data_IF_905129256096
#
_entry.id   IF_905129256096
#
_cell.length_a   1.000
_cell.length_b   1.000
_cell.length_c   1.000
_cell.angle_alpha   90.00
_cell.angle_beta   90.00
_cell.angle_gamma   90.00
#
_symmetry.space_group_name_H-M   'P 1'
#
loop_
_entity.id
_entity.type
_entity.pdbx_description
1 polymer ?
#
# COMPACT_ATOMS: atom_id res chain seq x y z
N UNK A 1 9.78 3.48 23.07
CA UNK A 1 9.61 2.08 22.80
C UNK A 1 10.37 0.93 22.25
N UNK A 2 10.10 -0.37 22.44
CA UNK A 2 10.25 -1.32 21.78
C UNK A 2 9.88 -1.60 20.56
N UNK A 3 10.10 -2.08 19.88
CA UNK A 3 9.21 -1.86 18.13
C UNK A 3 8.31 -3.51 18.93
N UNK A 4 7.03 -3.13 18.29
CA UNK A 4 5.94 -4.06 18.56
C UNK A 4 5.05 -4.30 20.15
N UNK A 5 6.05 -3.53 20.96
CA UNK A 5 5.42 -3.63 22.42
C UNK A 5 4.19 -2.46 22.20
N UNK A 6 3.22 -2.69 23.47
CA UNK A 6 1.71 -1.64 23.57
C UNK A 6 2.38 -0.59 24.24
N UNK A 7 2.35 0.39 23.02
CA UNK A 7 2.44 1.97 23.78
C UNK A 7 2.19 2.67 25.53
N UNK A 8 2.43 3.03 26.43
CA UNK A 8 2.07 3.41 27.30
C UNK A 8 0.54 3.91 27.72
N UNK A 9 0.82 5.00 26.98
CA UNK A 9 -0.50 6.22 26.41
C UNK A 9 -1.62 5.51 26.16
N UNK A 10 -2.01 3.97 25.69
CA UNK A 10 -3.30 2.97 24.95
C UNK A 10 -4.02 3.13 25.70
N UNK A 11 -5.03 3.49 25.97
CA UNK A 11 -6.02 3.27 26.74
C UNK A 11 -6.69 1.91 26.14
N UNK A 12 -7.09 1.19 27.46
CA UNK A 12 -7.84 -0.53 27.01
C UNK A 12 -8.88 -0.79 28.25
N UNK A 13 -9.88 -1.79 28.38
CA UNK A 13 -10.86 -1.78 29.25
C UNK A 13 -11.89 -2.64 28.72
N UNK A 14 -12.96 -2.92 29.58
CA UNK A 14 -14.30 -3.20 29.39
C UNK A 14 -14.99 -2.54 29.76
N UNK A 15 -15.73 -2.31 28.78
CA UNK A 15 -17.16 -1.35 29.06
C UNK A 15 -17.80 -1.68 29.92
N UNK A 16 -19.21 -0.98 30.02
CA UNK A 16 -20.20 -1.47 30.81
C UNK A 16 -21.13 -2.14 30.37
N UNK A 17 -21.19 -2.17 29.26
CA UNK A 17 -21.70 -3.65 28.11
C UNK A 17 -20.85 -4.97 28.42
N UNK A 18 -20.38 -5.20 28.46
CA UNK A 18 -19.35 -6.50 28.60
C UNK A 18 -18.08 -6.02 27.06
N UNK A 19 -18.63 -4.89 26.65
CA UNK A 19 -17.52 -4.92 25.13
C UNK A 19 -16.52 -4.82 25.61
N UNK A 20 -15.31 -4.72 24.79
CA UNK A 20 -13.54 -4.59 25.10
C UNK A 20 -13.17 -3.72 24.21
N UNK A 21 -12.39 -2.63 24.30
CA UNK A 21 -11.78 -1.68 23.64
C UNK A 21 -9.74 -2.00 24.23
N UNK A 22 -9.23 -1.95 23.50
CA UNK A 22 -9.21 -1.72 21.78
C UNK A 22 -10.21 -2.69 20.65
N UNK A 23 -10.75 -2.93 19.96
CA UNK A 23 -10.92 -3.97 18.94
C UNK A 23 -9.77 -4.59 18.19
N UNK A 24 -8.59 -3.71 17.85
CA UNK A 24 -7.43 -3.92 17.53
C UNK A 24 -6.39 -2.90 17.44
N UNK A 25 -4.99 -3.37 17.64
CA UNK A 25 -3.65 -2.63 17.56
C UNK A 25 -3.36 -2.00 16.31
N UNK A 26 -2.96 -0.71 16.24
CA UNK A 26 -2.01 -0.52 14.86
C UNK A 26 -0.74 0.51 15.61
N UNK A 27 0.34 0.67 14.76
CA UNK A 27 1.20 1.51 14.77
C UNK A 27 0.98 2.85 15.04
N UNK A 28 0.88 3.31 16.34
CA UNK A 28 0.80 4.41 16.59
C UNK A 28 1.61 5.35 17.35
N UNK A 29 2.96 5.21 17.21
CA UNK A 29 4.32 5.73 18.12
C UNK A 29 5.21 6.17 17.09
N UNK A 30 5.55 7.11 16.77
CA UNK A 30 6.44 7.47 15.88
C UNK A 30 6.17 7.75 14.33
N UNK A 31 4.66 8.53 14.69
CA UNK A 31 4.05 8.32 13.11
C UNK A 31 4.53 9.66 12.09
N UNK A 32 5.57 9.37 11.14
CA UNK A 32 5.55 10.57 10.55
C UNK A 32 4.53 10.60 9.43
N UNK A 33 4.12 11.85 9.24
CA UNK A 33 3.19 12.30 8.42
C UNK A 33 2.89 14.00 7.67
N UNK A 34 2.41 14.17 6.84
CA UNK A 34 2.26 15.40 6.43
C UNK A 34 1.46 16.49 7.47
N UNK A 35 1.82 17.63 7.88
CA UNK A 35 1.45 18.43 8.87
C UNK A 35 0.94 19.64 8.28
N UNK A 36 -0.36 20.29 8.46
CA UNK A 36 -0.50 21.55 8.50
C UNK A 36 0.56 22.64 8.39
N UNK A 37 0.69 23.80 7.76
CA UNK A 37 1.67 24.68 7.85
C UNK A 37 1.41 25.60 9.03
N UNK A 38 0.04 26.01 9.21
CA UNK A 38 -0.43 26.68 10.05
C UNK A 38 0.11 25.84 11.78
N UNK A 39 0.20 25.00 11.38
CA UNK A 39 0.37 23.66 12.99
C UNK A 39 1.15 23.97 13.45
N UNK A 40 2.64 24.35 12.40
CA UNK A 40 4.05 24.21 12.79
C UNK A 40 4.38 25.33 12.56
N UNK A 41 3.64 26.68 12.26
CA UNK A 41 4.31 28.38 12.78
C UNK A 41 3.87 28.69 13.76
N UNK A 42 2.68 28.17 13.92
CA UNK A 42 1.69 28.70 15.10
C UNK A 42 1.90 27.96 16.51
N UNK A 43 2.99 29.11 17.54
CA UNK A 43 3.42 28.52 18.50
C UNK A 43 2.62 27.91 19.75
N UNK A 44 1.00 28.31 19.54
CA UNK A 44 -0.17 27.61 20.41
C UNK A 44 -0.49 26.20 20.10
N UNK A 45 -0.55 25.85 19.04
CA UNK A 45 -0.43 24.70 18.80
C UNK A 45 0.59 23.55 19.06
N UNK A 46 1.64 23.85 19.76
CA UNK A 46 2.35 22.84 20.25
C UNK A 46 3.08 21.91 19.46
N UNK A 47 3.20 22.76 18.51
CA UNK A 47 4.17 21.55 17.37
C UNK A 47 5.40 22.25 17.66
N UNK A 48 6.74 21.32 17.68
CA UNK A 48 7.85 21.52 17.73
C UNK A 48 9.04 21.25 17.12
N UNK A 49 9.57 22.04 16.32
CA UNK A 49 11.32 21.94 15.61
C UNK A 49 11.70 20.41 15.74
N UNK A 50 11.89 19.99 17.25
CA UNK A 50 12.42 18.80 17.39
C UNK A 50 11.84 17.22 16.67
N UNK A 51 10.43 17.60 16.05
CA UNK A 51 9.77 16.60 15.76
C UNK A 51 9.69 16.89 14.15
N UNK A 52 9.70 17.71 13.38
CA UNK A 52 10.08 18.19 12.09
C UNK A 52 11.15 17.13 11.69
N UNK A 53 10.51 16.41 10.64
CA UNK A 53 11.69 15.59 9.73
C UNK A 53 12.02 15.79 8.74
N UNK A 54 10.76 16.60 7.96
CA UNK A 54 10.96 17.34 6.74
C UNK A 54 10.71 18.39 6.57
N UNK A 55 11.29 19.56 5.47
CA UNK A 55 10.46 20.63 4.65
C UNK A 55 10.80 20.39 3.44
N UNK A 56 9.63 20.76 2.56
CA UNK A 56 9.94 21.17 0.97
C UNK A 56 9.05 22.36 0.88
N UNK A 57 9.34 22.76 -0.40
CA UNK A 57 8.82 24.57 -0.75
C UNK A 57 8.90 24.52 -2.17
N UNK A 58 7.39 24.39 -2.40
CA UNK A 58 6.63 24.48 -3.72
C UNK A 58 6.01 25.80 -3.92
N UNK A 59 5.89 26.36 -5.22
CA UNK A 59 5.21 27.49 -5.37
C UNK A 59 4.95 28.75 -4.49
N UNK A 60 6.22 28.69 -3.82
CA UNK A 60 6.31 30.15 -2.36
C UNK A 60 5.97 29.75 -0.74
N UNK A 61 5.01 27.91 -0.87
CA UNK A 61 4.72 27.67 0.44
C UNK A 61 5.49 26.66 0.42
N UNK A 62 5.87 26.69 1.87
CA UNK A 62 6.06 25.45 2.51
C UNK A 62 5.51 24.51 3.03
N UNK A 63 5.91 23.14 3.16
CA UNK A 63 5.03 21.88 3.25
C UNK A 63 5.94 21.08 4.57
N UNK A 64 5.46 20.10 5.37
CA UNK A 64 6.32 19.84 6.22
C UNK A 64 5.53 18.49 6.73
N UNK A 65 6.04 17.72 6.95
CA UNK A 65 6.59 16.35 7.49
C UNK A 65 6.87 16.32 9.18
N UNK A 66 5.85 15.82 9.89
CA UNK A 66 5.77 15.93 11.87
C UNK A 66 5.98 14.48 11.82
N UNK A 67 6.34 14.17 13.11
CA UNK A 67 6.49 13.15 13.88
C UNK A 67 5.41 13.14 15.39
N UNK A 68 4.67 12.18 14.98
CA UNK A 68 3.40 12.31 16.34
C UNK A 68 3.14 10.95 16.53
N UNK A 69 2.63 11.03 17.69
CA UNK A 69 2.14 9.64 18.84
C UNK A 69 1.03 9.83 19.06
N UNK A 70 0.53 8.68 19.32
CA UNK A 70 -0.99 8.83 20.30
C UNK A 70 -1.80 7.92 18.80
N UNK A 71 -3.32 6.97 19.87
CA UNK A 71 -3.85 6.02 19.18
C UNK A 71 -4.58 6.72 17.99
N UNK A 72 -4.89 7.86 17.72
CA UNK A 72 -5.45 9.31 17.02
C UNK A 72 -4.05 9.15 15.91
N UNK A 73 -2.85 8.15 16.01
CA UNK A 73 -2.04 8.52 14.23
C UNK A 73 -2.43 6.80 13.81
N UNK A 74 -2.82 5.75 15.22
CA UNK A 74 -3.46 4.15 14.94
C UNK A 74 -4.39 4.30 13.86
N UNK A 75 -5.36 5.05 14.28
CA UNK A 75 -6.74 5.07 13.54
C UNK A 75 -6.70 5.10 11.87
N UNK A 76 -6.34 6.31 11.51
CA UNK A 76 -5.92 6.34 9.85
C UNK A 76 -4.78 5.24 9.40
N UNK A 77 -3.87 4.49 10.36
CA UNK A 77 -3.56 3.56 9.38
C UNK A 77 -4.30 2.44 9.13
N UNK A 78 -5.29 1.86 10.40
CA UNK A 78 -6.36 1.05 9.91
C UNK A 78 -6.97 1.74 8.96
N UNK A 79 -8.05 3.27 8.97
CA UNK A 79 -8.68 3.21 8.44
C UNK A 79 -8.67 3.20 6.53
N UNK A 80 -6.91 3.92 6.57
CA UNK A 80 -6.28 3.77 5.10
C UNK A 80 -6.04 2.28 4.65
N UNK A 81 -6.30 1.14 5.12
CA UNK A 81 -6.21 -0.45 4.65
C UNK A 81 -7.49 -0.65 4.23
N UNK A 82 -8.41 -0.60 5.59
CA UNK A 82 -9.73 -0.77 5.06
C UNK A 82 -10.34 -0.19 3.84
N UNK A 83 -10.00 1.26 3.77
CA UNK A 83 -10.18 1.76 2.09
C UNK A 83 -9.89 1.03 1.04
N UNK A 84 -8.50 0.58 1.02
CA UNK A 84 -7.73 -0.43 -0.08
C UNK A 84 -8.32 -1.77 -0.02
N UNK A 85 -9.28 -2.48 1.20
CA UNK A 85 -10.27 -3.32 0.99
C UNK A 85 -11.50 -3.38 0.56
N UNK A 86 -11.65 -2.17 0.61
CA UNK A 86 -13.31 -1.45 0.19
C UNK A 86 -13.18 -1.30 -1.45
N UNK A 87 -12.16 -1.19 -2.03
CA UNK A 87 -11.87 -1.02 -3.33
C UNK A 87 -11.25 -2.27 -4.08
N UNK A 88 -10.78 -3.34 -3.29
CA UNK A 88 -11.11 -4.70 -3.73
C UNK A 88 -12.25 -5.60 -3.57
N UNK A 89 -13.37 -4.80 -2.84
CA UNK A 89 -14.26 -5.55 -2.50
C UNK A 89 -15.41 -4.45 -1.99
N UNK A 90 -15.94 -3.70 -3.16
CA UNK A 90 -17.28 -2.30 -2.42
C UNK A 90 -18.41 -3.06 -1.90
N UNK A 91 -18.62 -4.07 -1.81
CA UNK A 91 -19.87 -4.70 -0.77
C UNK A 91 -19.32 -5.07 0.29
N UNK A 92 -18.22 -5.26 0.89
CA UNK A 92 -18.12 -5.23 2.42
C UNK A 92 -19.18 -4.64 3.32
N UNK A 93 -19.38 -5.60 4.30
CA UNK A 93 -20.36 -4.69 5.40
C UNK A 93 -19.14 -4.37 6.38
N UNK A 94 -19.63 -3.34 7.38
CA UNK A 94 -19.10 -3.05 8.50
C UNK A 94 -18.94 -4.42 9.49
N UNK A 95 -19.96 -5.13 9.45
CA UNK A 95 -19.77 -6.68 10.15
C UNK A 95 -18.39 -7.36 9.41
N UNK A 96 -18.44 -7.73 8.09
CA UNK A 96 -17.47 -7.89 7.28
C UNK A 96 -16.29 -7.83 7.79
N UNK A 97 -15.39 -6.39 7.60
CA UNK A 97 -14.40 -5.44 8.17
C UNK A 97 -14.00 -5.92 9.58
N UNK A 98 -14.81 -5.92 10.51
CA UNK A 98 -14.61 -6.37 11.93
C UNK A 98 -14.53 -7.95 12.17
N UNK A 99 -15.08 -8.72 11.11
CA UNK A 99 -15.12 -10.21 11.40
C UNK A 99 -13.55 -10.67 10.67
N UNK A 100 -13.27 -9.80 9.81
CA UNK A 100 -11.70 -9.81 8.76
C UNK A 100 -10.69 -9.33 9.39
N UNK A 101 -10.75 -8.30 10.15
CA UNK A 101 -9.69 -8.01 11.21
C UNK A 101 -9.41 -8.90 12.48
N UNK A 102 -10.39 -9.16 13.49
CA UNK A 102 -10.29 -10.50 14.03
C UNK A 102 -9.90 -11.57 13.81
N UNK A 103 -9.75 -12.30 12.79
CA UNK A 103 -9.32 -13.31 11.97
C UNK A 103 -7.93 -12.84 11.46
N UNK A 104 -7.61 -12.03 11.12
CA UNK A 104 -6.17 -11.85 10.47
C UNK A 104 -5.50 -10.99 11.73
N UNK A 105 -6.02 -10.46 12.47
CA UNK A 105 -4.79 -9.63 13.46
C UNK A 105 -3.94 -11.36 14.03
N UNK A 106 -2.05 -10.44 14.03
CA UNK A 106 -1.13 -11.12 14.43
C UNK A 106 -1.20 -11.29 16.26
N UNK A 107 -0.88 -12.20 16.60
CA UNK A 107 -1.02 -12.42 18.00
C UNK A 107 0.71 -13.17 18.20
N UNK A 108 1.70 -11.99 18.25
CA UNK A 108 2.89 -12.66 18.60
C UNK A 108 3.19 -12.89 19.99
N UNK A 109 4.44 -12.30 20.34
CA UNK A 109 4.99 -12.91 22.06
C UNK A 109 4.19 -11.44 23.05
N UNK A 110 4.34 -10.74 22.26
CA UNK A 110 3.83 -9.42 23.38
C UNK A 110 2.38 -9.43 23.20
N UNK A 111 1.71 -9.70 22.43
CA UNK A 111 0.34 -10.17 22.31
C UNK A 111 0.08 -11.18 23.19
N UNK A 112 0.56 -12.45 23.24
CA UNK A 112 0.63 -13.42 24.15
C UNK A 112 1.20 -13.58 25.13
N UNK A 113 1.96 -12.57 25.73
CA UNK A 113 2.39 -12.52 26.99
C UNK A 113 1.73 -11.16 27.72
N UNK A 114 0.68 -10.57 27.47
CA UNK A 114 0.50 -9.33 28.15
C UNK A 114 -0.02 -9.89 29.18
N UNK A 115 0.39 -8.99 30.47
CA UNK A 115 -0.27 -9.31 31.79
C UNK A 115 -2.53 -8.60 31.69
N UNK A 116 -2.76 -8.17 30.65
CA UNK A 116 -4.21 -7.80 30.77
C UNK A 116 -4.31 -8.09 29.04
N UNK A 117 -5.05 -8.92 28.94
CA UNK A 117 -5.68 -10.09 28.17
C UNK A 117 -6.73 -9.09 27.10
N UNK A 118 -7.20 -7.72 27.05
CA UNK A 118 -8.26 -6.93 26.75
C UNK A 118 -6.75 -5.84 25.94
N UNK A 119 -5.82 -5.39 26.64
CA UNK A 119 -4.79 -4.63 25.70
C UNK A 119 -4.54 -4.46 24.92
N UNK A 120 -4.43 -5.69 24.12
CA UNK A 120 -5.07 -5.87 22.35
C UNK A 120 -5.75 -5.75 21.55
N UNK A 121 -7.02 -5.63 22.33
CA UNK A 121 -7.92 -6.35 21.01
C UNK A 121 -8.05 -7.58 20.79
N UNK A 122 -8.22 -7.83 19.75
CA UNK A 122 -7.83 -9.02 18.83
C UNK A 122 -6.78 -9.41 18.10
N UNK A 123 -5.84 -8.42 18.47
CA UNK A 123 -4.50 -8.28 18.12
C UNK A 123 -3.69 -7.30 17.79
N UNK A 124 -2.46 -7.59 16.98
CA UNK A 124 -2.36 -6.25 16.01
C UNK A 124 -2.56 -6.50 14.38
N UNK A 125 -3.01 -5.26 14.19
CA UNK A 125 -3.43 -5.42 12.63
C UNK A 125 -2.62 -5.47 11.61
N UNK A 126 -3.12 -6.75 10.58
CA UNK A 126 -2.75 -7.08 9.31
C UNK A 126 -3.44 -6.62 8.06
N UNK A 127 -3.04 -5.48 7.50
CA UNK A 127 -3.26 -4.80 6.58
C UNK A 127 -3.19 -5.79 5.31
N UNK A 128 -1.95 -6.68 5.19
CA UNK A 128 -1.91 -7.35 3.99
C UNK A 128 -2.86 -9.01 4.11
N UNK A 129 -2.74 -9.34 5.37
CA UNK A 129 -3.38 -10.32 5.47
C UNK A 129 -4.55 -10.41 5.59
N UNK A 130 -5.78 -8.83 5.70
CA UNK A 130 -6.75 -8.66 5.49
C UNK A 130 -7.19 -8.85 4.24
N UNK A 131 -6.25 -8.14 3.46
CA UNK A 131 -6.63 -7.56 1.77
C UNK A 131 -6.92 -9.06 1.27
N UNK A 132 -5.44 -10.33 1.36
CA UNK A 132 -5.82 -11.73 1.51
C UNK A 132 -7.29 -12.39 1.55
N UNK A 133 -7.45 -11.85 2.54
CA UNK A 133 -8.84 -12.84 2.84
C UNK A 133 -10.05 -11.91 2.21
N UNK A 134 -9.92 -11.04 2.33
CA UNK A 134 -10.80 -9.64 1.25
C UNK A 134 -11.05 -10.66 -0.14
N UNK A 135 -9.65 -11.24 -0.46
CA UNK A 135 -9.93 -10.96 -2.22
C UNK A 135 -10.02 -12.70 -2.19
N UNK A 136 -9.76 -13.86 -1.11
CA UNK A 136 -10.75 -15.54 -1.32
C UNK A 136 -11.60 -14.88 -0.87
N UNK A 137 -12.36 -14.64 -0.50
CA UNK A 137 -13.97 -14.55 -0.46
C UNK A 137 -14.58 -14.07 -1.39
N UNK A 138 -14.24 -12.71 -1.83
CA UNK A 138 -14.48 -12.66 -3.10
C UNK A 138 -14.80 -13.17 -4.49
N UNK A 139 -13.95 -14.38 -4.50
CA UNK A 139 -13.60 -15.27 -4.94
C UNK A 139 -14.29 -16.25 -5.17
N UNK A 140 -14.58 -16.66 -3.68
CA UNK A 140 -15.20 -17.92 -3.17
C UNK A 140 -16.83 -17.60 -3.23
N UNK A 141 -17.35 -16.06 -2.97
CA UNK A 141 -19.01 -15.77 -2.78
C UNK A 141 -19.16 -15.54 -4.63
N UNK A 142 -18.96 -16.20 -5.60
CA UNK A 142 -18.81 -16.04 -7.04
C UNK A 142 -18.77 -14.89 -7.81
N UNK A 143 -17.79 -14.55 -8.67
CA UNK A 143 -17.68 -14.53 -9.61
C UNK A 143 -17.65 -15.84 -10.40
N UNK A 144 -19.01 -16.45 -10.41
CA UNK A 144 -18.55 -17.29 -11.49
C UNK A 144 -18.60 -16.98 -12.94
N UNK A 145 -17.23 -16.41 -13.54
CA UNK A 145 -17.50 -15.59 -14.69
C UNK A 145 -15.78 -15.26 -14.94
N UNK A 146 -15.55 -14.58 -14.12
CA UNK A 146 -13.82 -14.06 -14.31
C UNK A 146 -12.86 -15.67 -14.34
N UNK A 147 -12.87 -16.16 -14.55
CA UNK A 147 -11.66 -16.66 -14.99
C UNK A 147 -10.73 -15.93 -14.75
N UNK A 148 -10.13 -16.28 -13.28
CA UNK A 148 -8.54 -15.50 -13.25
C UNK A 148 -8.02 -16.32 -14.79
N UNK A 149 -7.70 -15.71 -15.62
CA UNK A 149 -6.88 -16.15 -16.80
C UNK A 149 -6.02 -15.37 -16.03
N UNK A 150 -4.87 -16.31 -15.80
CA UNK A 150 -3.70 -16.29 -15.52
C UNK A 150 -2.90 -15.24 -16.22
N UNK A 151 -3.17 -13.77 -15.80
CA UNK A 151 -2.81 -13.04 -16.95
C UNK A 151 -0.95 -13.29 -16.95
N UNK A 152 -1.34 -13.89 -18.50
CA UNK A 152 0.04 -14.48 -18.91
C UNK A 152 0.93 -12.90 -18.95
N UNK A 153 2.26 -13.11 -17.97
CA UNK A 153 3.06 -12.18 -17.91
C UNK A 153 3.70 -11.92 -19.45
N UNK A 154 4.05 -10.71 -20.09
CA UNK A 154 4.98 -11.01 -21.11
C UNK A 154 6.17 -10.78 -20.58
N UNK A 155 6.62 -11.27 -21.17
CA UNK A 155 8.46 -11.60 -21.21
C UNK A 155 9.63 -10.42 -21.55
N UNK A 156 9.59 -10.21 -21.44
CA UNK A 156 10.54 -9.27 -21.88
C UNK A 156 11.83 -9.43 -21.73
N UNK A 157 12.86 -9.56 -22.54
CA UNK A 157 14.20 -9.93 -22.38
C UNK A 157 15.00 -8.81 -22.99
N UNK A 158 16.41 -8.33 -22.67
CA UNK A 158 16.79 -7.32 -23.12
C UNK A 158 18.09 -7.98 -24.07
N UNK A 159 18.01 -7.73 -25.19
CA UNK A 159 18.90 -8.16 -26.14
C UNK A 159 20.21 -7.32 -26.75
N UNK A 160 20.21 -6.23 -25.74
CA UNK A 160 21.56 -5.27 -25.87
C UNK A 160 21.38 -4.55 -24.88
N UNK A 161 22.32 -3.42 -24.44
CA UNK A 161 22.60 -2.80 -23.86
C UNK A 161 21.53 -1.46 -23.93
N UNK A 162 20.64 -1.43 -25.25
CA UNK A 162 19.51 -0.41 -25.06
C UNK A 162 18.64 -0.80 -26.13
N UNK A 163 18.12 -1.99 -25.85
CA UNK A 163 17.30 -2.83 -26.85
C UNK A 163 17.07 -4.09 -26.23
N UNK A 164 15.74 -4.19 -26.28
CA UNK A 164 14.64 -5.51 -25.95
C UNK A 164 13.71 -5.89 -26.79
N UNK A 165 13.56 -7.47 -26.27
CA UNK A 165 12.15 -7.71 -27.02
C UNK A 165 11.23 -8.20 -25.73
N UNK A 166 9.75 -7.91 -26.26
CA UNK A 166 8.97 -8.16 -25.66
C UNK A 166 7.55 -9.50 -26.07
N UNK A 167 7.84 -10.57 -25.38
CA UNK A 167 6.97 -11.91 -25.76
C UNK A 167 6.13 -12.03 -25.04
N UNK A 168 4.67 -12.05 -25.72
CA UNK A 168 3.54 -12.18 -24.96
C UNK A 168 2.88 -13.31 -25.85
N UNK A 169 2.59 -14.84 -25.10
CA UNK A 169 2.87 -16.33 -26.00
C UNK A 169 1.34 -16.23 -26.94
N UNK A 170 0.10 -15.79 -26.31
CA UNK A 170 -1.24 -16.04 -26.85
C UNK A 170 -1.53 -14.44 -27.62
N UNK A 171 -0.80 -13.33 -27.92
CA UNK A 171 -0.86 -12.22 -28.61
C UNK A 171 -0.71 -12.20 -30.00
N UNK A 172 -1.75 -12.16 -30.79
CA UNK A 172 -1.85 -11.37 -32.40
C UNK A 172 -1.56 -10.06 -32.43
N UNK A 173 -1.69 -9.35 -31.86
CA UNK A 173 -1.01 -8.29 -32.02
C UNK A 173 -0.71 -7.83 -30.34
N UNK A 174 0.75 -6.77 -30.54
CA UNK A 174 1.16 -6.64 -29.59
C UNK A 174 1.16 -5.15 -29.11
N UNK A 175 0.61 -4.28 -28.44
CA UNK A 175 0.82 -2.67 -27.70
C UNK A 175 2.04 -2.79 -26.68
N UNK A 176 3.29 -2.19 -26.93
CA UNK A 176 3.95 -2.07 -25.74
C UNK A 176 3.89 -0.45 -25.80
N UNK A 177 4.13 -0.02 -24.34
CA UNK A 177 4.10 1.53 -23.80
C UNK A 177 5.24 1.09 -23.10
N UNK A 178 6.15 2.42 -23.01
CA UNK A 178 7.24 2.50 -21.90
C UNK A 178 6.75 4.05 -21.00
N UNK A 179 7.04 4.23 -20.04
CA UNK A 179 6.93 5.17 -19.29
C UNK A 179 8.52 5.08 -18.34
N UNK A 180 8.47 7.11 -17.78
CA UNK A 180 9.35 7.26 -16.90
C UNK A 180 8.67 6.43 -15.51
N UNK A 181 9.11 6.80 -14.57
CA UNK A 181 9.23 6.88 -13.09
C UNK A 181 8.61 7.71 -12.73
N UNK A 182 7.95 8.65 -13.66
CA UNK A 182 7.28 10.10 -13.16
C UNK A 182 5.73 10.10 -13.73
N UNK A 183 5.72 9.02 -14.95
CA UNK A 183 4.48 8.65 -15.67
C UNK A 183 4.58 9.21 -16.82
N UNK A 184 5.76 9.71 -17.25
CA UNK A 184 5.81 10.48 -18.55
C UNK A 184 6.22 9.05 -19.87
N UNK A 185 4.72 9.18 -20.85
CA UNK A 185 4.97 8.08 -21.93
C UNK A 185 6.38 8.68 -22.62
N UNK A 186 7.58 7.33 -22.66
CA UNK A 186 8.43 8.12 -23.67
C UNK A 186 8.23 7.14 -24.89
N UNK A 187 7.87 5.94 -24.89
CA UNK A 187 7.46 5.28 -26.44
C UNK A 187 6.02 4.52 -26.70
N UNK A 188 5.61 4.11 -27.24
CA UNK A 188 4.61 3.69 -27.72
C UNK A 188 4.72 2.60 -29.50
N UNK A 189 4.66 1.54 -29.20
CA UNK A 189 4.36 0.61 -30.55
C UNK A 189 3.75 -0.46 -30.53
N UNK A 190 3.02 -0.86 -32.00
CA UNK A 190 2.51 -1.75 -31.84
C UNK A 190 2.71 -2.45 -33.45
N UNK A 191 2.89 -3.95 -33.29
CA UNK A 191 2.68 -4.72 -34.06
C UNK A 191 1.85 -5.74 -34.12
N UNK A 192 2.45 -6.53 -35.24
CA UNK A 192 1.28 -8.01 -35.24
C UNK A 192 2.25 -9.35 -34.38
N UNK A 193 1.64 -10.00 -34.36
CA UNK A 193 2.00 -11.15 -33.86
C UNK A 193 2.30 -11.34 -32.06
N UNK A 194 2.77 -11.95 -31.59
CA UNK A 194 3.16 -12.59 -30.15
C UNK A 194 4.95 -12.02 -29.64
N UNK A 195 5.47 -11.64 -30.39
CA UNK A 195 6.90 -10.80 -30.22
C UNK A 195 6.90 -9.49 -31.33
N UNK A 196 7.73 -8.60 -30.27
CA UNK A 196 8.49 -7.47 -30.49
C UNK A 196 9.65 -6.48 -29.56
N UNK A 197 10.48 -6.02 -30.97
CA UNK A 197 11.67 -5.58 -30.85
C UNK A 197 12.04 -3.74 -30.07
N UNK A 198 11.96 -3.48 -29.33
CA UNK A 198 12.27 -2.62 -29.12
C UNK A 198 13.40 -2.22 -28.95
N UNK A 199 13.74 -0.99 -29.53
CA UNK A 199 14.72 0.12 -29.72
C UNK A 199 15.00 1.31 -28.72
N UNK A 200 15.61 1.20 -27.51
CA UNK A 200 15.81 2.47 -26.55
C UNK A 200 17.25 2.94 -26.43
N UNK A 201 17.52 3.01 -28.00
CA UNK A 201 18.93 3.63 -27.93
C UNK A 201 18.84 5.02 -27.53
N UNK A 202 17.48 5.93 -28.21
CA UNK A 202 17.52 7.50 -27.88
C UNK A 202 16.95 7.54 -26.59
N UNK A 203 16.57 6.85 -25.91
CA UNK A 203 15.99 7.09 -24.11
C UNK A 203 17.13 6.94 -23.79
N UNK A 204 16.89 8.47 -22.47
CA UNK A 204 17.65 8.36 -21.39
C UNK A 204 18.25 7.23 -20.72
N UNK A 205 19.39 6.87 -20.14
CA UNK A 205 20.18 5.92 -19.08
C UNK A 205 18.95 6.22 -17.72
N UNK A 206 18.22 5.38 -17.71
CA UNK A 206 17.15 5.17 -16.57
C UNK A 206 16.41 4.10 -16.16
N UNK A 207 15.66 4.09 -15.38
CA UNK A 207 14.46 3.03 -15.01
C UNK A 207 13.10 3.18 -16.13
N UNK A 208 12.52 2.38 -16.34
CA UNK A 208 11.58 2.64 -17.54
C UNK A 208 10.70 0.95 -17.02
N UNK A 209 9.32 1.43 -17.24
CA UNK A 209 7.85 0.99 -16.93
C UNK A 209 7.40 0.65 -18.10
N UNK A 210 7.73 -0.79 -18.77
CA UNK A 210 7.19 -1.61 -19.68
C UNK A 210 5.34 -1.89 -19.84
N UNK A 211 4.46 -1.66 -20.07
CA UNK A 211 3.55 -2.22 -20.46
C UNK A 211 3.04 -2.91 -21.38
N UNK A 212 2.77 -4.48 -21.67
CA UNK A 212 2.38 -4.91 -23.01
C UNK A 212 1.07 -4.92 -22.81
N UNK A 213 -0.29 -4.96 -23.77
CA UNK A 213 -1.65 -4.86 -24.15
C UNK A 213 -2.21 -5.10 -22.56
N UNK A 214 -1.89 -3.68 -21.80
CA UNK A 214 -2.41 -3.37 -20.47
C UNK A 214 -2.56 -4.43 -19.53
N UNK A 215 -1.22 -5.17 -19.42
CA UNK A 215 -0.36 -5.89 -18.44
C UNK A 215 -0.04 -5.39 -17.70
N UNK A 216 -0.03 -5.79 -15.81
CA UNK A 216 1.09 -4.81 -15.13
C UNK A 216 2.49 -4.25 -15.69
N UNK A 217 2.68 -2.98 -15.65
CA UNK A 217 4.45 -2.73 -15.93
C UNK A 217 5.14 -3.47 -15.41
N UNK A 218 6.15 -3.95 -16.05
CA UNK A 218 7.38 -4.45 -15.46
C UNK A 218 8.40 -3.00 -15.67
N UNK A 219 9.30 -3.68 -14.35
CA UNK A 219 10.66 -2.66 -15.28
C UNK A 219 11.68 -2.97 -15.38
N UNK A 220 12.75 -2.35 -16.13
CA UNK A 220 13.65 -2.24 -17.02
C UNK A 220 14.78 -1.83 -16.87
N UNK A 221 15.85 -1.54 -17.22
CA UNK A 221 17.25 -0.45 -16.72
C UNK A 221 17.66 -0.11 -18.19
N UNK A 222 17.79 1.15 -18.59
CA UNK A 222 18.67 0.99 -19.72
C UNK A 222 19.94 2.32 -19.16
N UNK A 223 20.98 1.44 -20.01
CA UNK A 223 22.36 1.54 -19.13
C UNK A 223 23.05 2.93 -20.25
#
# INVERSE_FOLDING_TARGET
FPVGEASRFSSFGTLADGGNLPDICAPGASVISSVNTYCVTNPDMGYTSAALQAKFEKGGKAYYWHQSLGTSMATPVVAGAIALWLEADPTLTYKDVVRIIRQTAVKDDYVKNTGDPVQWGAGKFDAYAGLKQVLLEKDANGIQGVKTEQREMPVLTMTGSRSFTAFFAKAKQMNVRAYTLSDQLVHSQVAQGNEININASSWEKGVYLIQVNGSPAQRIIIY
#
